data_IF_806484786028
#
_entry.id   IF_806484786028
#
_cell.length_a   1.000
_cell.length_b   1.000
_cell.length_c   1.000
_cell.angle_alpha   90.00
_cell.angle_beta   90.00
_cell.angle_gamma   90.00
#
_symmetry.space_group_name_H-M   'P 1'
#
loop_
_entity.id
_entity.type
_entity.pdbx_description
1 polymer ?
#
# COMPACT_ATOMS: atom_id res chain seq x y z
N UNK A 1 -24.99 10.83 24.38
CA UNK A 1 -25.36 12.35 23.94
C UNK A 1 -24.63 13.05 23.18
N UNK A 2 -24.62 12.86 21.69
CA UNK A 2 -23.59 13.66 20.52
C UNK A 2 -24.62 15.13 20.95
N UNK A 3 -24.21 16.05 20.12
CA UNK A 3 -24.63 17.08 19.41
C UNK A 3 -24.17 18.36 20.80
N UNK A 4 -22.66 18.98 20.44
CA UNK A 4 -22.68 20.37 20.69
C UNK A 4 -21.31 21.13 19.94
N UNK A 5 -22.07 21.82 19.37
CA UNK A 5 -21.15 22.46 18.18
C UNK A 5 -21.18 22.44 16.63
N UNK A 6 -22.67 22.78 16.21
CA UNK A 6 -23.05 22.77 14.70
C UNK A 6 -23.67 24.05 14.86
N UNK A 7 -23.47 25.42 15.30
CA UNK A 7 -24.45 26.83 15.26
C UNK A 7 -22.90 27.70 14.79
N UNK A 8 -23.46 28.52 14.10
CA UNK A 8 -24.04 28.95 13.75
C UNK A 8 -23.61 29.92 12.24
N UNK A 9 -24.85 30.00 11.30
CA UNK A 9 -25.39 30.50 10.12
C UNK A 9 -24.85 32.27 10.50
N UNK A 10 -23.84 32.98 10.09
CA UNK A 10 -24.52 34.26 9.93
C UNK A 10 -23.55 34.95 8.68
N UNK A 11 -23.77 35.93 7.35
CA UNK A 11 -24.88 36.61 7.14
C UNK A 11 -24.36 37.20 5.44
N UNK A 12 -25.52 37.55 4.62
CA UNK A 12 -25.38 38.80 3.43
C UNK A 12 -26.16 38.76 2.43
N UNK A 13 -27.11 38.42 2.71
CA UNK A 13 -28.11 39.92 2.46
C UNK A 13 -27.77 40.26 0.41
N UNK A 14 -28.64 40.40 -0.32
CA UNK A 14 -29.87 40.63 -0.65
C UNK A 14 -30.51 40.78 -2.09
N UNK A 15 -31.72 40.90 -2.97
CA UNK A 15 -32.75 41.64 -2.95
C UNK A 15 -33.68 40.47 -4.00
N UNK A 16 -34.81 41.43 -3.87
CA UNK A 16 -36.27 40.77 -4.72
C UNK A 16 -36.64 41.17 -5.72
N UNK A 17 -37.17 40.22 -6.69
CA UNK A 17 -38.04 40.94 -7.64
C UNK A 17 -39.00 39.79 -7.86
N UNK A 18 -40.55 39.94 -7.53
CA UNK A 18 -41.93 39.28 -7.63
C UNK A 18 -42.40 39.36 -8.98
N UNK A 19 -43.05 38.94 -9.57
CA UNK A 19 -44.65 38.50 -9.97
C UNK A 19 -45.27 37.28 -10.72
N UNK A 20 -46.27 36.13 -10.43
CA UNK A 20 -47.24 36.02 -10.18
C UNK A 20 -47.94 36.07 -11.47
N UNK A 21 -48.83 35.01 -11.75
CA UNK A 21 -49.95 34.42 -11.84
C UNK A 21 -50.66 33.24 -11.68
N UNK A 22 -51.83 33.16 -10.96
CA UNK A 22 -52.78 31.91 -10.80
C UNK A 22 -53.38 31.24 -11.54
N UNK A 23 -54.40 30.75 -11.04
CA UNK A 23 -55.62 29.53 -11.36
C UNK A 23 -55.16 27.84 -12.05
N UNK A 24 -55.74 27.25 -12.33
CA UNK A 24 -56.75 26.58 -11.14
C UNK A 24 -57.16 25.28 -11.34
N UNK A 25 -57.83 24.41 -9.86
CA UNK A 25 -57.64 22.97 -10.25
C UNK A 25 -59.50 22.33 -10.45
N UNK A 26 -59.57 21.96 -11.15
CA UNK A 26 -60.53 21.11 -11.49
C UNK A 26 -60.29 19.63 -12.43
N UNK A 27 -61.48 18.79 -11.22
CA UNK A 27 -61.18 17.18 -12.00
C UNK A 27 -61.87 16.56 -13.25
N UNK A 28 -61.68 15.67 -13.50
CA UNK A 28 -61.60 14.59 -14.74
C UNK A 28 -63.17 14.60 -14.89
N UNK A 29 -63.97 14.39 -16.22
CA UNK A 29 -64.19 13.07 -16.69
C UNK A 29 -63.41 12.63 -18.06
N UNK A 30 -63.52 11.44 -17.87
CA UNK A 30 -62.83 10.16 -19.37
C UNK A 30 -63.92 10.72 -20.18
N UNK A 31 -63.58 10.35 -21.53
CA UNK A 31 -64.66 9.72 -22.30
C UNK A 31 -63.55 9.71 -23.95
N UNK A 32 -63.41 8.40 -24.60
CA UNK A 32 -63.11 8.30 -25.55
C UNK A 32 -63.65 8.24 -26.67
N UNK A 33 -63.52 8.85 -28.00
CA UNK A 33 -64.16 8.29 -28.90
C UNK A 33 -63.25 8.40 -30.14
N UNK A 34 -62.47 7.65 -30.45
CA UNK A 34 -63.46 6.64 -31.86
C UNK A 34 -62.79 7.19 -33.03
N UNK A 35 -61.83 6.66 -34.04
CA UNK A 35 -62.18 5.44 -34.30
C UNK A 35 -60.32 5.18 -35.15
N UNK A 36 -60.14 4.14 -35.21
CA UNK A 36 -58.65 3.68 -35.96
C UNK A 36 -57.62 3.80 -35.68
N UNK A 37 -56.94 4.12 -34.49
CA UNK A 37 -55.23 4.04 -34.13
C UNK A 37 -54.51 2.68 -33.20
N UNK A 38 -55.56 2.24 -32.28
CA UNK A 38 -55.42 1.18 -31.70
C UNK A 38 -55.49 0.23 -32.24
N UNK A 39 -55.61 -0.34 -33.49
CA UNK A 39 -55.63 -2.09 -33.94
C UNK A 39 -54.48 -2.42 -34.67
N UNK A 40 -53.28 -1.76 -34.99
CA UNK A 40 -52.14 -2.29 -35.42
C UNK A 40 -51.19 -2.11 -34.67
N UNK A 41 -50.59 -2.91 -33.66
CA UNK A 41 -49.12 -3.33 -33.20
C UNK A 41 -49.69 -4.40 -32.14
N UNK A 42 -49.79 -5.61 -32.92
CA UNK A 42 -49.90 -6.53 -32.08
C UNK A 42 -48.26 -6.95 -32.28
N UNK A 43 -47.83 -7.48 -31.53
CA UNK A 43 -46.39 -8.07 -31.30
C UNK A 43 -45.71 -8.94 -29.52
N UNK A 44 -46.54 -9.70 -29.45
CA UNK A 44 -46.09 -10.66 -28.32
C UNK A 44 -44.76 -11.43 -28.64
N UNK A 45 -43.64 -11.03 -28.09
CA UNK A 45 -42.43 -12.13 -28.09
C UNK A 45 -41.50 -11.97 -26.57
N UNK A 46 -42.27 -12.92 -26.09
CA UNK A 46 -42.01 -13.42 -24.43
C UNK A 46 -40.73 -14.27 -24.51
N UNK A 47 -39.49 -13.87 -24.18
CA UNK A 47 -38.45 -14.91 -24.94
C UNK A 47 -37.95 -15.16 -23.09
N UNK A 48 -38.44 -16.28 -22.58
CA UNK A 48 -37.94 -16.57 -21.24
C UNK A 48 -36.75 -17.16 -21.50
N UNK A 49 -35.51 -16.77 -21.31
CA UNK A 49 -34.10 -17.61 -20.95
C UNK A 49 -34.05 -18.14 -19.41
N UNK A 50 -34.30 -18.95 -19.22
CA UNK A 50 -34.27 -19.81 -17.98
C UNK A 50 -32.91 -20.71 -18.31
N UNK A 51 -31.19 -19.61 -17.88
CA UNK A 51 -30.25 -20.66 -17.63
C UNK A 51 -30.28 -20.92 -15.87
N UNK A 52 -30.74 -22.40 -15.90
CA UNK A 52 -30.38 -22.92 -15.14
C UNK A 52 -29.10 -23.36 -14.82
N UNK A 53 -28.19 -22.85 -14.63
CA UNK A 53 -26.63 -23.35 -13.87
C UNK A 53 -26.68 -23.59 -12.40
N UNK A 54 -27.22 -24.81 -11.90
CA UNK A 54 -26.90 -24.97 -11.10
C UNK A 54 -25.12 -25.51 -10.97
N UNK A 55 -24.33 -24.98 -10.92
CA UNK A 55 -22.89 -25.40 -11.01
C UNK A 55 -22.49 -25.03 -9.12
N UNK A 56 -22.82 -26.35 -8.70
CA UNK A 56 -22.57 -26.71 -7.48
C UNK A 56 -20.65 -26.35 -7.27
N UNK A 57 -20.35 -25.75 -6.64
CA UNK A 57 -18.85 -26.05 -5.63
C UNK A 57 -17.47 -25.70 -6.88
N UNK A 58 -17.47 -24.15 -6.68
CA UNK A 58 -16.04 -23.44 -6.80
C UNK A 58 -16.44 -22.35 -5.88
N UNK A 59 -16.16 -22.46 -5.28
CA UNK A 59 -15.32 -21.14 -4.34
C UNK A 59 -14.34 -21.10 -4.93
N UNK A 60 -13.75 -19.90 -5.93
CA UNK A 60 -12.64 -19.42 -6.15
C UNK A 60 -12.14 -19.22 -4.94
N UNK A 61 -10.75 -19.38 -4.30
CA UNK A 61 -10.72 -18.85 -3.58
C UNK A 61 -10.36 -17.44 -4.19
N UNK A 62 -10.91 -16.49 -3.46
CA UNK A 62 -10.38 -15.26 -3.91
C UNK A 62 -9.00 -14.74 -3.32
N UNK A 63 -8.11 -15.09 -4.50
CA UNK A 63 -6.69 -14.92 -4.72
C UNK A 63 -6.42 -13.16 -3.82
N UNK A 64 -6.48 -13.58 -2.44
CA UNK A 64 -5.91 -12.43 -1.20
C UNK A 64 -5.06 -12.39 -2.22
N UNK A 65 -4.45 -11.15 -2.91
CA UNK A 65 -3.52 -10.82 -3.27
C UNK A 65 -2.49 -10.75 -2.44
N UNK A 66 -1.77 -11.81 -2.29
CA UNK A 66 -0.88 -11.77 -1.15
C UNK A 66 -0.38 -10.37 -0.35
N UNK A 67 -1.30 -9.26 0.62
CA UNK A 67 -0.20 -8.38 0.65
C UNK A 67 0.86 -8.48 0.88
N UNK A 68 1.52 -7.56 -0.29
CA UNK A 68 2.94 -7.76 0.15
C UNK A 68 3.75 -7.67 0.77
N UNK A 69 4.48 -8.97 1.43
CA UNK A 69 4.89 -8.65 2.64
C UNK A 69 6.01 -7.61 3.13
N UNK A 70 5.65 -6.68 3.86
CA UNK A 70 6.40 -5.53 3.77
C UNK A 70 7.82 -5.15 3.49
N UNK A 71 8.60 -4.46 2.73
CA UNK A 71 9.65 -5.04 2.59
C UNK A 71 10.83 -5.66 1.61
N UNK A 72 9.92 -7.35 1.10
CA UNK A 72 10.27 -7.85 0.66
C UNK A 72 10.30 -7.07 -1.27
N UNK A 73 11.14 -7.13 -2.29
CA UNK A 73 11.00 -6.82 -3.51
C UNK A 73 9.86 -7.55 -4.43
N UNK A 74 8.64 -6.69 -5.33
CA UNK A 74 7.89 -7.51 -6.25
C UNK A 74 8.62 -7.99 -7.23
N UNK A 75 9.25 -7.19 -7.81
CA UNK A 75 9.91 -7.72 -8.58
C UNK A 75 11.28 -9.22 -8.39
N UNK A 76 11.10 -9.30 -7.42
CA UNK A 76 12.08 -10.97 -7.33
C UNK A 76 10.64 -11.99 -7.27
N UNK A 77 9.78 -11.56 -7.06
CA UNK A 77 8.12 -12.99 -6.91
C UNK A 77 8.42 -13.12 -8.21
N UNK A 78 8.26 -14.02 -8.28
CA UNK A 78 8.14 -15.49 -9.34
C UNK A 78 6.94 -16.58 -8.89
N UNK A 79 6.30 -16.80 -10.30
CA UNK A 79 5.31 -17.95 -10.04
C UNK A 79 5.73 -19.04 -10.90
N UNK A 80 6.58 -19.93 -10.01
CA UNK A 80 7.43 -21.35 -11.09
C UNK A 80 6.30 -22.35 -10.93
N UNK A 81 6.46 -23.15 -12.30
CA UNK A 81 5.32 -24.49 -12.20
C UNK A 81 6.20 -26.10 -11.65
N UNK A 82 6.25 -26.39 -10.73
CA UNK A 82 6.62 -27.31 -9.99
C UNK A 82 5.71 -28.55 -9.63
N UNK A 83 6.52 -29.80 -9.93
CA UNK A 83 5.57 -31.49 -10.43
C UNK A 83 4.19 -30.73 -10.38
N UNK A 84 3.65 -29.70 -11.35
CA UNK A 84 2.17 -29.55 -11.86
C UNK A 84 2.14 -28.58 -10.96
N UNK A 85 2.55 -28.14 -10.29
CA UNK A 85 1.41 -27.15 -8.82
C UNK A 85 2.49 -25.44 -9.58
N UNK A 86 1.88 -24.63 -9.42
CA UNK A 86 1.70 -23.45 -9.19
C UNK A 86 2.38 -22.98 -7.83
N UNK A 87 3.60 -22.64 -7.70
CA UNK A 87 4.02 -22.37 -6.64
C UNK A 87 4.68 -20.69 -6.75
N UNK A 88 4.25 -19.82 -6.12
CA UNK A 88 4.88 -18.61 -5.75
C UNK A 88 6.42 -18.61 -4.96
N UNK A 89 6.95 -18.30 -5.77
CA UNK A 89 8.86 -18.24 -5.14
C UNK A 89 9.16 -16.61 -5.05
N UNK A 90 10.32 -16.52 -4.36
CA UNK A 90 11.16 -15.36 -4.87
C UNK A 90 12.63 -16.38 -4.63
N UNK A 91 12.99 -15.33 -6.42
CA UNK A 91 14.56 -16.22 -6.64
C UNK A 91 15.63 -15.77 -5.62
N UNK A 92 16.02 -16.92 -5.58
CA UNK A 92 17.93 -16.17 -4.51
C UNK A 92 18.58 -15.21 -5.04
N UNK A 93 19.05 -15.28 -6.46
CA UNK A 93 19.78 -14.38 -6.73
C UNK A 93 18.96 -12.77 -6.94
N UNK A 94 17.80 -12.46 -7.12
CA UNK A 94 17.87 -11.56 -7.35
C UNK A 94 17.43 -11.30 -6.03
N UNK A 95 17.47 -11.81 -5.10
CA UNK A 95 17.32 -11.46 -3.52
C UNK A 95 18.49 -10.95 -3.10
N UNK A 96 20.15 -11.68 -3.41
CA UNK A 96 20.79 -11.23 -3.12
C UNK A 96 21.27 -10.23 -3.35
N UNK A 97 20.92 -9.83 -4.95
CA UNK A 97 21.41 -8.75 -5.44
C UNK A 97 20.69 -7.22 -5.16
N UNK A 98 19.52 -7.29 -4.76
CA UNK A 98 18.76 -6.47 -3.57
C UNK A 98 18.76 -6.09 -2.37
N UNK A 99 20.03 -7.40 -1.80
CA UNK A 99 20.73 -6.78 -0.16
C UNK A 99 19.94 -7.79 0.50
N UNK A 100 19.28 -8.55 0.15
CA UNK A 100 19.03 -9.33 1.15
C UNK A 100 19.55 -10.70 1.23
N UNK A 101 20.92 -10.82 1.91
CA UNK A 101 21.62 -11.68 2.08
C UNK A 101 21.36 -12.57 3.94
N UNK A 102 20.53 -12.10 4.74
CA UNK A 102 20.10 -12.88 5.91
C UNK A 102 18.80 -13.57 5.73
N UNK A 103 18.43 -14.03 4.74
CA UNK A 103 17.30 -15.10 5.20
C UNK A 103 17.06 -16.20 5.61
N UNK A 104 16.08 -16.58 6.17
CA UNK A 104 16.11 -17.66 6.69
C UNK A 104 15.90 -18.48 5.66
N UNK A 105 17.11 -19.87 6.30
CA UNK A 105 17.48 -20.78 5.56
C UNK A 105 16.56 -22.01 5.44
N UNK A 106 15.78 -22.00 6.53
CA UNK A 106 14.22 -22.71 6.09
C UNK A 106 13.66 -22.67 4.90
N UNK A 107 13.57 -22.03 4.69
CA UNK A 107 12.33 -21.10 3.58
C UNK A 107 13.52 -21.13 2.16
N UNK A 108 14.37 -21.91 2.51
CA UNK A 108 14.86 -21.63 0.96
C UNK A 108 15.19 -23.01 0.79
N UNK A 109 14.91 -23.67 -0.65
CA UNK A 109 15.32 -24.62 -1.53
C UNK A 109 15.55 -24.55 -2.47
N UNK A 110 15.98 -25.43 -3.28
CA UNK A 110 16.88 -26.29 -4.41
C UNK A 110 15.31 -26.85 -5.39
N UNK A 111 14.64 -26.05 -6.48
CA UNK A 111 13.88 -26.42 -7.09
C UNK A 111 14.24 -26.93 -8.33
N UNK A 112 13.37 -27.86 -9.45
CA UNK A 112 13.85 -28.56 -10.55
C UNK A 112 13.23 -27.51 -11.28
N UNK A 113 13.67 -27.04 -12.39
CA UNK A 113 12.66 -26.79 -13.07
C UNK A 113 12.50 -27.26 -14.66
N UNK A 114 12.44 -26.77 -16.01
CA UNK A 114 12.66 -27.10 -17.08
C UNK A 114 14.01 -26.64 -17.98
N UNK A 115 14.61 -25.48 -17.14
CA UNK A 115 16.24 -24.62 -17.33
C UNK A 115 17.15 -25.47 -16.74
N UNK A 116 16.26 -26.29 -15.27
CA UNK A 116 17.95 -26.69 -14.47
C UNK A 116 17.02 -26.27 -13.42
N UNK A 117 18.22 -26.76 -12.04
CA UNK A 117 18.11 -26.19 -10.51
C UNK A 117 17.93 -24.40 -10.57
N UNK A 118 16.98 -24.52 -9.67
CA UNK A 118 17.32 -22.82 -9.00
C UNK A 118 17.12 -22.62 -7.80
N UNK A 119 17.78 -21.79 -6.86
CA UNK A 119 17.53 -21.47 -5.53
C UNK A 119 16.52 -20.46 -5.65
N UNK A 120 15.81 -20.71 -4.92
CA UNK A 120 14.53 -20.48 -4.42
C UNK A 120 14.31 -20.14 -3.01
N UNK A 121 13.09 -19.07 -2.64
CA UNK A 121 12.64 -19.12 -1.39
C UNK A 121 11.08 -18.85 -1.68
N UNK A 122 10.37 -20.24 -0.59
CA UNK A 122 8.94 -20.23 -0.89
C UNK A 122 8.20 -18.95 -0.28
N UNK A 123 7.73 -18.52 -1.32
CA UNK A 123 6.98 -17.15 -0.53
C UNK A 123 6.22 -17.07 0.59
N UNK A 124 5.80 -18.05 0.62
CA UNK A 124 4.41 -17.97 2.30
C UNK A 124 5.28 -18.64 3.24
N UNK A 125 6.55 -18.95 3.26
CA UNK A 125 7.86 -18.91 4.01
C UNK A 125 8.17 -17.99 4.58
N UNK A 126 8.38 -17.05 3.59
CA UNK A 126 9.80 -16.01 3.53
C UNK A 126 9.26 -15.15 4.06
N UNK A 127 7.83 -15.01 3.88
CA UNK A 127 6.87 -13.63 3.81
C UNK A 127 6.61 -13.61 5.83
N UNK A 128 5.95 -15.15 6.05
CA UNK A 128 5.99 -15.39 7.13
C UNK A 128 7.26 -15.33 7.96
N UNK A 129 8.57 -15.89 7.63
CA UNK A 129 9.59 -15.69 7.81
C UNK A 129 10.22 -13.99 8.12
N UNK A 130 9.79 -13.54 7.76
CA UNK A 130 10.15 -11.63 7.90
C UNK A 130 9.38 -11.04 8.18
N UNK A 131 8.25 -11.52 8.15
CA UNK A 131 6.78 -11.06 9.38
C UNK A 131 6.92 -11.22 11.22
N UNK A 132 7.56 -12.71 11.31
CA UNK A 132 8.04 -12.72 12.71
C UNK A 132 9.41 -12.53 12.62
N UNK A 133 10.18 -12.61 11.58
CA UNK A 133 12.00 -11.86 11.92
C UNK A 133 11.83 -10.41 11.92
N UNK A 134 11.09 -9.65 11.61
CA UNK A 134 10.34 -8.10 12.05
C UNK A 134 10.39 -8.01 13.46
N UNK A 135 10.73 -8.47 14.10
CA UNK A 135 11.42 -8.45 15.83
C UNK A 135 12.33 -7.31 14.90
N UNK A 136 13.53 -8.04 14.13
CA UNK A 136 14.89 -7.12 14.17
C UNK A 136 15.18 -5.92 12.95
N UNK A 137 14.71 -5.31 12.32
CA UNK A 137 14.99 -4.53 11.79
C UNK A 137 14.43 -3.16 12.11
N UNK A 138 13.53 -3.30 13.15
CA UNK A 138 13.33 -2.12 14.21
C UNK A 138 14.49 -2.47 15.18
N UNK A 139 15.54 -3.02 15.27
CA UNK A 139 16.82 -2.32 16.02
C UNK A 139 16.59 -1.02 15.60
N UNK A 140 16.23 0.09 16.56
CA UNK A 140 16.72 1.12 16.39
C UNK A 140 18.38 1.30 16.02
N UNK A 141 18.42 2.63 14.91
CA UNK A 141 19.72 2.13 14.57
C UNK A 141 20.33 2.64 16.06
N UNK A 142 21.25 1.93 16.53
CA UNK A 142 22.16 2.12 17.48
C UNK A 142 23.32 2.88 17.42
N UNK A 143 23.29 4.15 17.63
CA UNK A 143 24.17 4.98 17.00
C UNK A 143 25.28 4.99 18.61
N UNK A 144 26.35 4.42 17.58
CA UNK A 144 27.58 4.03 18.47
C UNK A 144 28.03 5.59 19.46
N UNK A 145 28.33 5.26 20.27
CA UNK A 145 29.05 6.27 21.30
C UNK A 145 30.40 6.98 20.68
N UNK A 146 31.25 6.02 20.18
CA UNK A 146 32.74 6.09 19.66
C UNK A 146 32.45 6.33 18.47
N UNK A 147 31.41 6.89 17.44
CA UNK A 147 31.31 7.81 16.60
C UNK A 147 30.82 8.91 16.99
N UNK A 148 30.50 9.58 18.42
CA UNK A 148 30.50 10.88 18.30
C UNK A 148 30.79 12.09 18.20
N UNK A 149 30.78 12.64 18.11
CA UNK A 149 31.62 14.11 17.85
C UNK A 149 30.79 15.06 18.09
N UNK A 150 31.34 15.94 18.33
CA UNK A 150 30.87 17.94 18.35
C UNK A 150 31.56 18.35 17.12
N UNK A 151 30.37 19.19 16.42
CA UNK A 151 30.77 20.29 15.88
C UNK A 151 30.21 21.39 16.15
N UNK A 152 30.69 22.95 15.48
CA UNK A 152 30.39 23.86 15.84
C UNK A 152 29.76 24.52 14.36
N UNK A 153 28.47 25.18 14.64
CA UNK A 153 27.40 25.59 13.65
C UNK A 153 27.24 27.01 14.17
N UNK A 154 27.36 28.26 13.28
CA UNK A 154 26.91 29.42 13.74
C UNK A 154 27.49 29.94 15.18
N UNK A 155 28.86 29.41 15.55
CA UNK A 155 28.99 29.67 16.95
C UNK A 155 28.86 28.93 18.33
N UNK A 156 27.79 27.92 17.59
CA UNK A 156 26.70 27.79 18.56
C UNK A 156 27.46 25.84 18.74
N UNK A 157 27.71 24.99 19.72
CA UNK A 157 28.57 23.32 19.77
C UNK A 157 27.02 22.96 19.61
N UNK A 158 26.92 21.98 18.83
CA UNK A 158 26.22 20.76 18.79
C UNK A 158 26.76 19.50 18.84
N UNK A 159 25.92 18.08 18.95
CA UNK A 159 26.68 16.67 18.99
C UNK A 159 26.23 16.79 17.70
N UNK A 160 26.66 15.94 17.18
CA UNK A 160 26.65 14.67 16.13
C UNK A 160 27.08 13.35 16.07
N UNK A 161 27.66 12.45 14.29
CA UNK A 161 28.57 11.76 14.44
C UNK A 161 28.89 11.73 13.31
N UNK A 162 30.25 11.13 13.07
CA UNK A 162 30.92 11.08 11.90
C UNK A 162 30.60 10.14 10.92
N UNK A 163 30.45 10.84 10.02
CA UNK A 163 29.84 9.65 8.81
C UNK A 163 31.02 8.40 8.52
N UNK A 164 31.79 8.61 8.27
CA UNK A 164 32.78 7.59 8.18
C UNK A 164 33.03 6.57 8.99
N UNK A 165 33.10 7.23 10.70
CA UNK A 165 33.12 6.06 11.30
C UNK A 165 31.66 5.02 11.26
N UNK A 166 30.34 5.62 11.08
CA UNK A 166 29.44 5.49 11.28
C UNK A 166 29.06 4.39 9.68
N UNK A 167 29.53 4.75 8.83
CA UNK A 167 29.60 4.00 7.59
C UNK A 167 30.54 2.28 8.28
N UNK A 168 31.35 2.60 8.72
CA UNK A 168 32.68 1.67 8.99
C UNK A 168 32.04 0.64 10.20
N UNK A 169 31.08 1.43 10.76
CA UNK A 169 30.47 0.98 12.34
C UNK A 169 29.14 -0.53 11.37
N UNK A 170 29.25 -0.14 10.15
CA UNK A 170 27.82 -0.75 9.15
C UNK A 170 26.52 -0.12 9.44
N UNK A 171 26.98 1.12 9.14
CA UNK A 171 25.33 1.92 9.46
C UNK A 171 25.46 2.93 8.20
N UNK A 172 25.41 1.87 7.28
CA UNK A 172 24.80 2.72 6.11
C UNK A 172 23.62 3.38 5.38
N UNK A 173 23.42 4.46 4.10
CA UNK A 173 22.12 5.04 4.25
C UNK A 173 21.19 5.80 5.26
N UNK A 174 22.38 6.63 5.76
CA UNK A 174 21.93 7.58 6.43
C UNK A 174 21.31 8.52 5.51
N UNK A 175 20.14 9.41 6.30
CA UNK A 175 19.78 10.77 5.39
C UNK A 175 20.55 11.52 5.21
N UNK A 176 20.47 12.43 4.21
CA UNK A 176 21.22 12.93 3.98
C UNK A 176 20.96 14.50 3.99
N UNK A 177 19.93 14.41 4.50
CA UNK A 177 19.03 15.83 5.23
C UNK A 177 19.46 16.11 6.43
N UNK A 178 19.89 14.46 7.02
CA UNK A 178 20.59 14.86 8.57
C UNK A 178 22.13 15.39 8.52
N UNK A 179 22.84 15.40 7.32
CA UNK A 179 23.85 15.80 6.88
C UNK A 179 24.52 17.28 7.19
N UNK A 180 25.27 17.66 7.90
CA UNK A 180 25.53 19.18 8.62
C UNK A 180 27.26 19.24 7.70
N UNK A 181 27.49 19.25 6.39
CA UNK A 181 28.70 20.03 6.10
C UNK A 181 29.16 18.59 4.99
N UNK A 182 29.72 19.56 3.84
CA UNK A 182 29.72 18.53 2.18
C UNK A 182 30.83 17.76 2.35
N UNK A 183 32.29 18.01 2.96
CA UNK A 183 33.24 17.31 2.12
C UNK A 183 33.77 16.23 3.97
N UNK A 184 34.55 14.89 3.17
CA UNK A 184 35.42 14.20 4.10
C UNK A 184 34.41 13.37 5.02
N UNK A 185 33.61 12.45 4.34
CA UNK A 185 32.66 11.65 5.01
C UNK A 185 31.65 12.57 6.02
N UNK A 186 31.48 13.67 6.07
CA UNK A 186 29.94 14.19 6.51
C UNK A 186 29.92 14.36 7.97
N UNK A 187 29.08 14.81 8.21
CA UNK A 187 28.86 15.09 9.95
C UNK A 187 27.36 14.95 10.22
N UNK A 188 26.78 14.17 11.10
CA UNK A 188 25.28 13.75 11.07
C UNK A 188 24.82 14.53 12.56
N UNK A 189 24.18 15.31 12.26
CA UNK A 189 23.15 15.74 13.72
C UNK A 189 22.41 14.80 14.16
N UNK A 190 22.68 14.64 15.81
CA UNK A 190 22.48 13.66 16.44
C UNK A 190 21.00 13.91 16.60
N UNK A 191 20.47 14.60 17.22
CA UNK A 191 19.49 15.52 16.82
C UNK A 191 18.58 14.96 16.08
N UNK A 192 18.81 15.30 14.15
CA UNK A 192 18.04 15.21 13.28
C UNK A 192 17.69 13.38 13.54
N UNK A 193 19.26 12.61 13.49
CA UNK A 193 19.35 11.33 13.17
C UNK A 193 17.89 10.65 14.43
N UNK A 194 17.82 10.83 15.77
CA UNK A 194 16.84 11.16 17.00
C UNK A 194 15.48 11.11 15.86
N UNK A 195 15.41 12.11 15.72
CA UNK A 195 14.00 12.68 15.49
C UNK A 195 13.49 11.55 13.98
N UNK A 196 14.25 10.93 13.26
CA UNK A 196 14.38 9.62 12.22
C UNK A 196 14.18 8.05 12.94
N UNK A 197 14.37 8.02 14.29
CA UNK A 197 13.76 6.51 15.09
C UNK A 197 15.47 6.00 15.17
N UNK A 198 16.86 6.57 15.53
CA UNK A 198 17.97 6.60 15.29
C UNK A 198 17.89 6.03 17.01
N UNK A 199 18.40 5.50 17.78
CA UNK A 199 18.24 5.33 19.10
C UNK A 199 20.11 5.35 19.25
N UNK A 200 20.51 6.62 21.06
CA UNK A 200 21.55 6.22 21.03
C UNK A 200 21.80 4.86 22.23
N UNK A 201 22.80 4.34 22.35
CA UNK A 201 23.58 3.43 23.19
C UNK A 201 22.96 3.78 24.75
#
# INVERSE_FOLDING_TARGET
MAHLVQTLRSRLTGLVAGSALLVGASMTPAQASDDQLLKLLLGATAVAVIVHTASRAQSQPRQSQPAHARGLPAQCRETLRIRGQHVSVYNAHCLQSAGFHRLPAQCHEVVRTNRGPRAVYRARCLERGVSAGRGDHRRAQILPDWCRTRYTYRGQRFSGYDGACLQSAGLGNLPATCQVGRHGGGIYSAQCLQDRGFRRR
#
